data_IF_212710280915
#
_entry.id   IF_212710280915
#
_cell.length_a   1.000
_cell.length_b   1.000
_cell.length_c   1.000
_cell.angle_alpha   90.00
_cell.angle_beta   90.00
_cell.angle_gamma   90.00
#
_symmetry.space_group_name_H-M   'P 1'
#
loop_
_entity.id
_entity.type
_entity.pdbx_description
1 polymer ?
#
# COMPACT_ATOMS: atom_id res chain seq x y z
N UNK A 1 -18.14 -9.20 -18.84
CA UNK A 1 -18.61 -8.17 -17.27
C UNK A 1 -17.77 -9.09 -15.97
N UNK A 2 -16.99 -8.03 -14.98
CA UNK A 2 -16.75 -8.57 -13.59
C UNK A 2 -17.76 -8.92 -13.16
N UNK A 3 -18.15 -10.00 -12.36
CA UNK A 3 -19.14 -9.96 -11.28
C UNK A 3 -18.97 -9.68 -10.33
N UNK A 4 -19.82 -8.65 -9.37
CA UNK A 4 -19.49 -7.51 -8.14
C UNK A 4 -19.20 -8.97 -7.41
N UNK A 5 -18.44 -8.66 -6.56
CA UNK A 5 -18.90 -8.94 -4.92
C UNK A 5 -19.65 -8.51 -4.25
N UNK A 6 -20.96 -7.65 -4.07
CA UNK A 6 -21.85 -8.04 -3.51
C UNK A 6 -22.83 -6.92 -4.28
N UNK A 7 -24.00 -8.52 -3.60
CA UNK A 7 -25.80 -7.81 -4.92
C UNK A 7 -26.04 -7.00 -4.70
N UNK A 8 -27.12 -6.53 -5.53
CA UNK A 8 -28.08 -5.61 -5.81
C UNK A 8 -28.57 -5.01 -4.32
N UNK A 9 -29.28 -6.04 -3.88
CA UNK A 9 -29.84 -6.38 -2.63
C UNK A 9 -29.23 -5.80 -1.44
N UNK A 10 -27.31 -6.04 -1.21
CA UNK A 10 -26.64 -5.38 -0.50
C UNK A 10 -26.59 -3.93 -1.07
N UNK A 11 -26.10 -3.71 -2.08
CA UNK A 11 -26.02 -2.15 -2.69
C UNK A 11 -26.91 -1.16 -2.18
N UNK A 12 -28.31 -1.73 -2.13
CA UNK A 12 -29.77 -0.66 -1.61
C UNK A 12 -29.70 -0.85 -0.58
N UNK A 13 -28.84 -1.49 0.36
CA UNK A 13 -28.92 -1.62 2.23
C UNK A 13 -28.24 -0.40 2.41
N UNK A 14 -26.70 0.17 2.01
CA UNK A 14 -25.81 0.78 2.27
C UNK A 14 -26.07 1.96 2.07
N UNK A 15 -24.84 2.79 1.98
CA UNK A 15 -24.51 4.39 2.29
C UNK A 15 -23.72 4.55 1.12
N UNK A 16 -24.12 5.42 -0.06
CA UNK A 16 -23.28 5.25 -1.09
C UNK A 16 -22.27 3.68 -1.25
N UNK A 17 -23.44 3.16 -2.54
CA UNK A 17 -22.73 1.68 -2.91
C UNK A 17 -22.03 2.13 -3.77
N UNK A 18 -22.02 3.27 -4.55
CA UNK A 18 -20.66 3.83 -5.69
C UNK A 18 -19.10 3.31 -5.16
N UNK A 19 -19.26 3.05 -3.71
CA UNK A 19 -17.75 3.10 -3.72
C UNK A 19 -17.08 1.95 -3.51
N UNK A 20 -17.87 0.75 -3.88
CA UNK A 20 -17.68 -0.45 -3.97
C UNK A 20 -17.69 -1.12 -5.51
N UNK A 21 -18.91 -0.44 -6.52
CA UNK A 21 -18.15 -1.06 -7.64
C UNK A 21 -17.76 -1.13 -8.47
N UNK A 22 -16.68 -0.36 -8.53
CA UNK A 22 -15.22 -0.33 -9.50
C UNK A 22 -16.48 0.20 -10.66
N UNK A 23 -15.57 0.09 -11.95
CA UNK A 23 -15.60 0.14 -13.27
C UNK A 23 -15.46 1.78 -13.91
N UNK A 24 -14.59 2.65 -13.00
CA UNK A 24 -14.48 4.12 -12.93
C UNK A 24 -13.65 4.28 -14.17
N UNK A 25 -13.50 5.86 -14.36
CA UNK A 25 -13.31 6.56 -15.80
C UNK A 25 -11.72 5.95 -15.62
N UNK A 26 -10.74 5.47 -16.38
CA UNK A 26 -9.14 5.50 -16.70
C UNK A 26 -8.96 4.01 -15.27
N UNK A 27 -9.85 3.48 -14.76
CA UNK A 27 -9.55 2.11 -14.21
C UNK A 27 -9.07 0.78 -14.71
N UNK A 28 -7.89 0.38 -14.68
CA UNK A 28 -6.88 -0.43 -15.30
C UNK A 28 -7.36 -1.59 -15.18
N UNK A 29 -7.77 -1.99 -16.56
CA UNK A 29 -8.16 -3.58 -16.63
C UNK A 29 -7.05 -4.30 -17.51
N UNK A 30 -7.04 -5.49 -16.78
CA UNK A 30 -5.58 -6.59 -17.36
C UNK A 30 -6.35 -7.92 -17.54
N UNK A 31 -6.10 -8.75 -18.31
CA UNK A 31 -6.22 -10.00 -18.76
C UNK A 31 -5.41 -11.18 -17.08
N UNK A 32 -6.41 -11.17 -16.43
CA UNK A 32 -5.50 -12.70 -15.42
C UNK A 32 -4.53 -13.66 -15.80
N UNK A 33 -4.60 -13.89 -17.19
CA UNK A 33 -3.79 -15.04 -17.67
C UNK A 33 -2.54 -14.08 -17.55
N UNK A 34 -2.35 -13.22 -18.45
CA UNK A 34 -1.52 -12.17 -18.46
C UNK A 34 -0.83 -11.88 -17.25
N UNK A 35 -1.08 -11.94 -16.11
CA UNK A 35 -0.51 -11.30 -14.82
C UNK A 35 -0.06 -12.50 -13.89
N UNK A 36 1.59 -12.07 -13.50
CA UNK A 36 2.20 -13.02 -12.44
C UNK A 36 2.14 -12.79 -11.33
N UNK A 37 1.93 -11.38 -11.24
CA UNK A 37 1.29 -10.83 -9.92
C UNK A 37 0.35 -9.78 -9.46
N UNK A 38 0.07 -10.15 -8.45
CA UNK A 38 -0.88 -9.67 -8.10
C UNK A 38 -0.88 -8.54 -6.51
N UNK A 39 -1.51 -7.16 -7.31
CA UNK A 39 -1.01 -6.40 -6.00
C UNK A 39 -2.28 -5.63 -5.18
N UNK A 40 -2.63 -5.66 -3.95
CA UNK A 40 -3.66 -5.19 -3.70
C UNK A 40 -2.96 -3.55 -2.58
N UNK A 41 -3.36 -2.57 -3.74
CA UNK A 41 -2.86 -0.93 -3.05
C UNK A 41 -4.33 -0.51 -1.92
N UNK A 42 -3.72 -1.09 -0.70
CA UNK A 42 -4.80 0.04 0.87
C UNK A 42 -4.38 1.36 0.83
N UNK A 43 -6.06 1.65 1.11
CA UNK A 43 -5.95 3.07 2.07
C UNK A 43 -6.94 2.70 3.14
N UNK A 44 -6.54 2.42 4.31
CA UNK A 44 -7.06 1.92 5.65
C UNK A 44 -7.83 2.93 5.84
N UNK A 45 -8.74 3.79 4.90
CA UNK A 45 -10.33 4.34 5.19
C UNK A 45 -10.92 4.12 4.09
N UNK A 46 -12.04 4.79 4.28
CA UNK A 46 -13.02 4.84 3.32
C UNK A 46 -12.84 5.91 2.25
N UNK A 47 -13.16 5.24 0.67
CA UNK A 47 -12.93 5.41 -0.84
C UNK A 47 -12.83 6.95 -1.16
N UNK A 48 -13.74 7.46 -0.42
CA UNK A 48 -13.49 9.10 -0.52
C UNK A 48 -12.92 9.95 -0.42
N UNK A 49 -11.98 9.59 0.98
CA UNK A 49 -10.69 9.78 1.66
C UNK A 49 -9.74 9.39 0.80
N UNK A 50 -9.61 7.70 0.56
CA UNK A 50 -7.90 7.49 0.34
C UNK A 50 -8.09 7.87 -1.51
N UNK A 51 -9.00 7.88 -2.00
CA UNK A 51 -8.92 8.63 -3.71
C UNK A 51 -8.19 9.73 -3.58
N UNK A 52 -8.68 10.49 -2.64
CA UNK A 52 -8.22 12.15 -2.10
C UNK A 52 -6.28 11.74 -2.30
N UNK A 53 -5.93 10.80 -1.63
CA UNK A 53 -4.75 10.65 -1.53
C UNK A 53 -3.81 10.46 -3.05
N UNK A 54 -3.05 11.58 -3.24
CA UNK A 54 -1.81 11.51 -4.59
C UNK A 54 -1.38 10.47 -4.48
N UNK A 55 -0.59 9.82 -3.50
CA UNK A 55 0.40 8.72 -3.44
C UNK A 55 -0.36 7.61 -3.87
N UNK A 56 -1.36 7.59 -3.33
CA UNK A 56 -1.96 5.87 -4.07
C UNK A 56 -2.33 6.23 -5.64
N UNK A 57 -2.58 6.98 -5.98
CA UNK A 57 -2.39 7.35 -7.62
C UNK A 57 -1.30 6.64 -8.12
N UNK A 58 -0.58 7.87 -7.53
CA UNK A 58 0.98 7.17 -8.10
C UNK A 58 1.36 6.22 -8.19
N UNK A 59 1.52 5.51 -7.30
CA UNK A 59 1.82 4.09 -6.86
C UNK A 59 1.10 3.21 -7.91
N UNK A 60 -0.29 3.50 -7.76
CA UNK A 60 -0.94 2.40 -8.83
C UNK A 60 -1.09 2.53 -10.13
N UNK A 61 -0.71 4.04 -10.56
CA UNK A 61 -0.47 4.09 -11.99
C UNK A 61 1.12 3.31 -12.18
N UNK A 62 1.95 3.73 -11.40
CA UNK A 62 3.74 2.75 -11.42
C UNK A 62 3.26 1.39 -11.55
N UNK A 63 2.34 0.81 -10.47
CA UNK A 63 2.77 -0.13 -10.95
C UNK A 63 1.78 -1.58 -11.70
N UNK A 64 0.90 -0.78 -12.21
CA UNK A 64 -0.15 -0.94 -13.62
C UNK A 64 0.75 -0.80 -14.77
N UNK A 65 2.24 0.01 -15.24
CA UNK A 65 2.84 -0.10 -16.03
C UNK A 65 3.78 -0.99 -16.22
N UNK A 66 4.08 -1.27 -14.50
CA UNK A 66 5.23 -2.63 -14.57
C UNK A 66 4.46 -3.93 -15.51
N UNK A 67 5.70 -4.42 -16.40
CA UNK A 67 5.45 -5.73 -16.89
C UNK A 67 4.79 -6.85 -15.92
N UNK A 68 3.28 -7.56 -16.19
CA UNK A 68 3.38 -8.28 -15.74
C UNK A 68 2.40 -8.46 -14.06
N UNK A 69 2.65 -7.00 -13.78
CA UNK A 69 1.82 -6.55 -12.54
C UNK A 69 0.40 -6.60 -12.77
N UNK A 70 -0.25 -6.42 -11.64
CA UNK A 70 -1.96 -5.96 -11.51
C UNK A 70 -2.18 -5.31 -10.62
N UNK A 71 -2.00 -4.00 -10.41
CA UNK A 71 -2.31 -3.19 -8.80
C UNK A 71 -3.76 -2.98 -8.64
N UNK A 72 -4.23 -3.30 -8.12
CA UNK A 72 -5.68 -3.25 -7.86
C UNK A 72 -6.14 -2.32 -6.37
N UNK A 73 -7.25 -1.68 -5.60
CA UNK A 73 -7.61 -0.77 -5.23
C UNK A 73 -8.37 -1.24 -4.18
N UNK A 74 -7.62 -1.43 -3.11
CA UNK A 74 -8.89 -1.68 -1.39
C UNK A 74 -9.23 -0.46 -0.61
N UNK A 75 -10.24 -0.54 0.10
CA UNK A 75 -10.54 0.49 1.47
C UNK A 75 -11.50 0.01 1.92
N UNK A 76 -11.23 0.68 3.58
CA UNK A 76 -12.15 0.23 4.50
C UNK A 76 -13.53 0.45 3.78
N UNK A 77 -14.16 -0.44 3.98
CA UNK A 77 -15.84 -0.90 4.06
C UNK A 77 -16.50 0.16 5.36
N UNK A 78 -17.37 1.02 5.16
CA UNK A 78 -18.23 1.65 5.82
C UNK A 78 -18.57 0.91 6.83
N UNK A 79 -19.04 1.27 8.32
CA UNK A 79 -19.43 0.81 9.30
C UNK A 79 -21.05 -0.30 8.63
N UNK A 80 -21.63 0.11 8.34
CA UNK A 80 -23.08 -0.24 7.75
C UNK A 80 -22.54 -1.51 6.63
N UNK A 81 -21.79 -1.76 5.35
CA UNK A 81 -21.36 -2.87 4.72
C UNK A 81 -20.53 -3.53 5.55
N UNK A 82 -19.32 -3.02 6.61
CA UNK A 82 -18.66 -3.76 7.19
C UNK A 82 -19.46 -5.35 7.90
N UNK A 83 -20.67 -4.59 9.08
CA UNK A 83 -21.56 -5.65 9.68
C UNK A 83 -21.94 -6.28 8.45
N UNK A 84 -22.77 -5.61 7.53
CA UNK A 84 -23.11 -6.70 6.76
C UNK A 84 -22.01 -7.87 6.05
N UNK A 85 -21.09 -7.24 5.45
CA UNK A 85 -19.63 -8.17 5.22
C UNK A 85 -19.78 -9.41 6.05
N UNK A 86 -19.61 -8.83 7.88
CA UNK A 86 -19.11 -9.86 8.68
C UNK A 86 -20.51 -11.13 8.60
N UNK A 87 -21.55 -10.37 8.87
CA UNK A 87 -22.81 -11.44 8.90
C UNK A 87 -23.21 -12.22 8.08
N UNK A 88 -22.56 -11.82 6.53
CA UNK A 88 -23.09 -12.31 5.75
C UNK A 88 -21.83 -13.70 5.37
N UNK A 89 -20.78 -13.56 6.02
CA UNK A 89 -19.24 -13.81 5.90
C UNK A 89 -18.63 -13.42 4.02
N UNK A 90 -18.50 -12.28 4.22
CA UNK A 90 -18.35 -11.64 2.32
C UNK A 90 -16.72 -11.63 2.89
N UNK A 91 -15.98 -11.93 1.86
CA UNK A 91 -14.27 -11.40 2.17
C UNK A 91 -14.18 -10.07 1.82
N UNK A 92 -13.39 -8.98 2.21
CA UNK A 92 -12.70 -7.91 1.94
C UNK A 92 -12.37 -8.10 0.08
N UNK A 93 -12.97 -7.10 -1.20
CA UNK A 93 -12.44 -7.52 -2.27
C UNK A 93 -11.94 -6.50 -2.69
N UNK A 94 -11.01 -6.34 -3.60
CA UNK A 94 -10.86 -5.15 -4.76
C UNK A 94 -11.71 -4.48 -5.79
N UNK A 95 -11.15 -3.92 -5.96
CA UNK A 95 -12.25 -2.64 -6.81
C UNK A 95 -12.07 -3.15 -8.38
N UNK A 96 -11.13 -3.21 -9.42
CA UNK A 96 -11.47 -3.59 -9.92
C UNK A 96 -11.55 -5.40 -10.39
N UNK A 97 -11.45 -6.33 -9.76
CA UNK A 97 -11.55 -7.69 -10.29
C UNK A 97 -12.44 -7.95 -9.53
N UNK A 98 -12.87 -7.46 -7.89
CA UNK A 98 -14.21 -7.69 -7.53
C UNK A 98 -14.02 -9.12 -6.83
N UNK A 99 -12.34 -9.26 -6.42
CA UNK A 99 -11.91 -10.32 -6.11
C UNK A 99 -11.61 -10.28 -4.30
N UNK A 100 -11.60 -11.73 -3.71
CA UNK A 100 -11.11 -11.39 -2.30
C UNK A 100 -9.54 -10.99 -2.34
N UNK A 101 -9.45 -9.99 -1.25
CA UNK A 101 -8.04 -9.60 -1.36
C UNK A 101 -7.22 -10.84 -0.77
N UNK A 102 -7.46 -11.88 -0.27
CA UNK A 102 -6.72 -13.20 0.06
C UNK A 102 -6.25 -13.80 -1.16
N UNK A 103 -6.64 -13.66 -2.28
CA UNK A 103 -6.17 -13.92 -3.24
C UNK A 103 -4.61 -13.42 -4.25
N UNK A 104 -4.61 -12.05 -3.34
CA UNK A 104 -3.32 -11.28 -4.17
C UNK A 104 -2.12 -11.96 -3.44
N UNK A 105 -1.37 -11.53 -4.43
CA UNK A 105 0.16 -11.92 -3.80
C UNK A 105 0.85 -10.80 -2.60
N UNK A 106 0.12 -9.58 -2.88
CA UNK A 106 0.89 -8.73 -1.70
C UNK A 106 -0.27 -7.93 -1.37
N UNK A 107 -0.35 -6.86 -0.32
CA UNK A 107 -1.29 -6.28 0.17
C UNK A 107 -0.61 -5.38 0.64
N UNK A 108 -0.68 -4.03 -0.29
CA UNK A 108 0.07 -3.05 0.84
C UNK A 108 -0.95 -1.98 1.40
N UNK A 109 -0.86 -1.51 2.17
CA UNK A 109 -0.85 -0.74 2.95
C UNK A 109 -0.48 0.88 3.41
N UNK A 110 -1.49 1.82 2.71
CA UNK A 110 -0.46 3.46 3.00
C UNK A 110 -1.33 4.01 4.29
N UNK A 111 -0.07 4.21 5.21
CA UNK A 111 -0.32 4.33 6.43
C UNK A 111 0.03 5.51 7.26
N UNK A 112 -1.17 6.73 6.53
CA UNK A 112 -0.93 8.64 6.82
C UNK A 112 -0.96 8.97 8.37
N UNK A 113 -1.90 8.22 8.97
CA UNK A 113 -1.95 9.21 10.25
C UNK A 113 -1.83 7.62 11.01
N UNK A 114 -2.30 7.95 12.54
CA UNK A 114 -1.86 6.42 13.82
C UNK A 114 -3.70 5.94 13.99
N UNK A 115 -4.78 7.41 13.92
CA UNK A 115 -6.26 7.04 13.75
C UNK A 115 -7.07 5.77 13.05
N UNK A 116 -5.68 5.49 11.84
CA UNK A 116 -6.28 4.23 10.79
C UNK A 116 -5.96 2.87 11.31
N UNK A 117 -5.01 2.51 12.76
CA UNK A 117 -4.17 1.51 12.88
C UNK A 117 -5.45 0.52 13.25
N UNK A 118 -6.69 1.10 14.05
CA UNK A 118 -7.64 -0.18 13.95
C UNK A 118 -8.55 -0.35 12.76
N UNK A 119 -8.51 0.38 11.74
CA UNK A 119 -8.86 0.22 10.29
C UNK A 119 -7.90 -0.99 9.65
N UNK A 120 -6.49 -0.99 9.96
CA UNK A 120 -5.57 -2.16 9.58
C UNK A 120 -6.27 -3.32 10.00
N UNK A 121 -6.31 -3.24 11.67
CA UNK A 121 -6.87 -4.43 11.68
C UNK A 121 -8.41 -4.79 11.21
N UNK A 122 -8.92 -4.26 11.10
CA UNK A 122 -10.52 -4.16 10.64
C UNK A 122 -10.42 -4.36 9.01
N UNK A 123 -9.19 -4.31 8.09
CA UNK A 123 -9.04 -4.88 6.28
C UNK A 123 -8.34 -5.89 6.38
N UNK A 124 -7.43 -6.66 7.49
CA UNK A 124 -6.81 -8.01 7.43
C UNK A 124 -7.67 -8.94 8.13
N UNK A 125 -8.91 -8.44 9.19
CA UNK A 125 -9.88 -9.84 9.75
C UNK A 125 -10.88 -9.76 8.40
N UNK A 126 -11.34 -9.05 7.43
CA UNK A 126 -12.26 -8.52 6.61
C UNK A 126 -11.50 -9.67 5.64
N UNK A 127 -10.45 -9.67 5.40
CA UNK A 127 -9.84 -9.95 4.01
C UNK A 127 -9.38 -11.31 4.44
N UNK A 128 -9.68 -12.27 5.74
CA UNK A 128 -9.31 -13.48 5.92
C UNK A 128 -7.92 -13.66 6.10
N UNK A 129 -6.99 -12.47 6.47
CA UNK A 129 -5.89 -12.80 6.41
C UNK A 129 -5.34 -12.86 7.86
N UNK A 130 -4.79 -13.50 8.74
CA UNK A 130 -4.45 -13.64 9.67
C UNK A 130 -3.78 -11.92 10.61
N UNK A 131 -4.35 -11.89 11.73
CA UNK A 131 -3.88 -10.25 11.83
C UNK A 131 -1.87 -10.32 12.41
N UNK A 132 -1.28 -11.40 13.24
CA UNK A 132 -0.30 -11.66 13.56
C UNK A 132 0.35 -11.96 12.07
N UNK A 133 1.77 -11.37 12.10
CA UNK A 133 2.54 -11.71 10.90
C UNK A 133 3.12 -13.05 11.06
N UNK A 134 3.16 -13.32 12.47
CA UNK A 134 3.49 -15.04 12.78
C UNK A 134 2.86 -16.12 12.11
N UNK A 135 1.54 -15.82 12.24
CA UNK A 135 0.87 -16.67 12.20
C UNK A 135 0.28 -16.74 10.68
N UNK A 136 0.71 -16.31 9.64
CA UNK A 136 0.31 -16.45 8.36
C UNK A 136 1.46 -17.26 7.96
N UNK A 137 0.55 -18.17 6.96
CA UNK A 137 1.89 -19.04 5.97
C UNK A 137 1.89 -19.12 4.11
N UNK A 138 2.09 -19.78 3.24
CA UNK A 138 2.67 -19.54 2.33
C UNK A 138 1.64 -19.17 1.13
N UNK A 139 0.25 -19.26 1.79
CA UNK A 139 -1.21 -19.06 0.95
C UNK A 139 -1.47 -17.86 1.16
N UNK A 140 -1.32 -17.28 2.42
CA UNK A 140 -1.46 -16.05 2.64
C UNK A 140 -0.35 -14.80 1.86
N UNK A 141 -1.14 -13.71 1.82
CA UNK A 141 -0.56 -12.46 0.86
C UNK A 141 0.81 -11.69 1.70
N UNK A 142 1.62 -11.52 1.08
CA UNK A 142 2.78 -10.23 2.07
C UNK A 142 2.13 -9.01 2.03
N UNK A 143 1.98 -8.79 3.61
CA UNK A 143 0.98 -7.31 3.92
C UNK A 143 2.50 -6.40 4.25
N UNK A 144 2.36 -5.33 3.76
CA UNK A 144 3.51 -4.56 3.34
C UNK A 144 2.79 -3.00 3.81
N UNK A 145 3.60 -2.94 5.09
CA UNK A 145 3.37 -0.70 4.98
C UNK A 145 4.16 -0.42 4.58
N UNK A 146 3.49 1.15 3.90
CA UNK A 146 4.13 2.48 3.93
C UNK A 146 4.05 3.20 4.39
N UNK A 147 4.05 5.03 3.97
CA UNK A 147 3.46 5.95 4.53
C UNK A 147 4.44 6.64 5.18
N UNK A 148 3.86 7.91 6.20
CA UNK A 148 4.69 8.63 6.82
C UNK A 148 4.65 8.25 8.40
N UNK A 149 3.68 7.55 8.61
CA UNK A 149 3.63 6.66 10.23
C UNK A 149 4.46 5.86 10.39
N UNK A 150 5.41 5.16 8.96
CA UNK A 150 6.32 3.71 8.82
C UNK A 150 7.81 4.18 9.25
N UNK A 151 8.16 5.50 9.32
CA UNK A 151 9.50 6.06 10.60
C UNK A 151 9.45 5.48 11.56
N UNK A 152 7.95 5.08 12.02
CA UNK A 152 8.17 4.40 13.64
C UNK A 152 7.66 3.34 13.47
N UNK A 153 7.49 1.94 12.87
CA UNK A 153 6.55 1.18 12.56
C UNK A 153 6.56 -0.33 13.80
N UNK A 154 7.47 0.02 14.66
CA UNK A 154 7.41 -0.93 16.03
C UNK A 154 5.99 -1.00 16.92
N UNK A 155 4.82 -0.14 17.01
CA UNK A 155 3.57 0.16 17.68
C UNK A 155 2.90 -0.80 16.71
N UNK A 156 3.44 -1.32 15.45
CA UNK A 156 2.62 -1.60 14.71
C UNK A 156 3.07 -3.28 13.47
N UNK A 157 4.15 -3.54 14.33
CA UNK A 157 5.53 -3.86 13.70
C UNK A 157 4.62 -5.50 13.45
N UNK A 158 4.24 -5.87 14.58
CA UNK A 158 3.68 -7.62 14.57
C UNK A 158 2.38 -7.90 13.59
N UNK A 159 2.02 -6.93 13.18
CA UNK A 159 1.09 -6.82 11.96
C UNK A 159 1.44 -6.87 10.35
N UNK A 160 2.49 -6.78 10.62
CA UNK A 160 3.43 -6.54 9.08
C UNK A 160 4.12 -7.26 8.73
N UNK A 161 4.45 -8.32 7.57
CA UNK A 161 5.40 -8.42 6.97
C UNK A 161 7.08 -7.70 6.64
N UNK A 162 6.34 -6.67 5.90
CA UNK A 162 7.31 -5.88 5.60
C UNK A 162 6.94 -4.24 6.08
N UNK A 163 7.83 -3.34 6.29
CA UNK A 163 7.90 -1.82 6.31
C UNK A 163 8.70 -1.17 4.68
N UNK A 164 7.92 -0.06 3.93
CA UNK A 164 8.70 0.56 2.87
C UNK A 164 8.78 1.84 3.54
N UNK A 165 10.01 2.14 3.75
CA UNK A 165 10.80 3.32 4.66
C UNK A 165 11.05 4.07 3.32
N UNK A 166 10.48 5.21 3.17
CA UNK A 166 10.81 5.93 2.14
C UNK A 166 9.70 6.36 1.15
N UNK A 167 9.84 7.02 -0.19
CA UNK A 167 9.30 7.15 -1.12
C UNK A 167 9.29 5.83 -2.35
N UNK A 168 7.78 5.62 -2.50
CA UNK A 168 7.58 4.37 -2.97
C UNK A 168 8.36 3.64 -4.58
N UNK A 169 8.60 4.92 -5.32
CA UNK A 169 8.46 4.86 -6.29
C UNK A 169 9.93 4.09 -6.55
N UNK A 170 11.21 4.05 -5.56
CA UNK A 170 12.31 3.80 -6.01
C UNK A 170 12.44 2.25 -6.12
N UNK A 171 12.20 1.36 -4.98
CA UNK A 171 12.55 -0.17 -4.58
C UNK A 171 11.24 -0.94 -5.06
N UNK A 172 10.08 -0.42 -5.36
CA UNK A 172 9.14 -1.72 -5.55
C UNK A 172 9.54 -2.94 -6.72
N UNK A 173 10.66 -1.98 -7.69
CA UNK A 173 10.64 -3.26 -8.75
C UNK A 173 11.61 -3.91 -8.49
N UNK A 174 12.61 -3.67 -7.06
CA UNK A 174 13.70 -4.46 -6.75
C UNK A 174 12.92 -5.23 -5.56
N UNK A 175 12.11 -5.56 -5.10
CA UNK A 175 10.92 -6.13 -3.90
C UNK A 175 10.08 -7.67 -5.46
N UNK A 176 9.66 -6.71 -6.05
CA UNK A 176 8.78 -7.67 -7.03
C UNK A 176 9.88 -8.98 -8.08
N UNK A 177 10.96 -8.30 -8.46
CA UNK A 177 11.94 -8.99 -8.98
C UNK A 177 12.29 -10.20 -8.05
N UNK A 178 12.80 -9.86 -6.72
CA UNK A 178 13.08 -10.37 -5.81
C UNK A 178 12.15 -11.49 -5.28
N UNK A 179 10.89 -11.66 -5.23
CA UNK A 179 9.85 -12.21 -5.53
C UNK A 179 9.34 -12.94 -6.26
N UNK A 180 9.33 -12.46 -7.51
CA UNK A 180 9.36 -13.40 -8.90
C UNK A 180 10.89 -14.58 -8.98
N UNK A 181 12.30 -14.36 -8.40
CA UNK A 181 12.89 -14.86 -8.67
C UNK A 181 12.90 -16.18 -7.30
N UNK A 182 12.58 -15.54 -5.75
CA UNK A 182 11.44 -16.74 -5.34
C UNK A 182 10.77 -17.72 -5.20
N UNK A 183 9.39 -17.56 -6.16
CA UNK A 183 8.74 -18.26 -6.81
C UNK A 183 9.11 -19.20 -7.93
N UNK A 184 10.26 -18.55 -8.79
CA UNK A 184 10.58 -19.57 -9.63
C UNK A 184 11.65 -20.53 -9.01
N UNK A 185 12.07 -20.57 -7.89
CA UNK A 185 13.05 -21.46 -7.37
C UNK A 185 12.03 -22.31 -6.20
N UNK A 186 11.23 -21.59 -6.19
CA UNK A 186 10.32 -22.29 -5.12
C UNK A 186 10.63 -22.22 -3.74
N UNK A 187 11.65 -20.90 -3.71
CA UNK A 187 11.71 -20.61 -2.06
C UNK A 187 10.31 -20.47 -1.03
N UNK A 188 10.54 -20.60 0.03
CA UNK A 188 9.38 -20.02 0.70
C UNK A 188 9.18 -18.79 1.21
N UNK A 189 8.33 -18.57 1.88
CA UNK A 189 7.76 -17.29 2.49
C UNK A 189 9.26 -16.40 3.08
N UNK A 190 9.47 -17.48 4.18
CA UNK A 190 10.94 -16.85 4.87
C UNK A 190 12.32 -16.50 3.92
N UNK A 191 12.14 -17.21 2.53
CA UNK A 191 13.28 -17.23 1.87
C UNK A 191 13.25 -15.36 1.27
N UNK A 192 11.83 -14.99 0.79
CA UNK A 192 11.39 -14.13 0.03
C UNK A 192 11.83 -13.12 0.95
N UNK A 193 11.13 -13.09 2.39
CA UNK A 193 11.32 -12.17 3.33
C UNK A 193 12.76 -11.67 4.00
N UNK A 194 13.42 -12.96 3.42
CA UNK A 194 14.97 -12.81 3.80
C UNK A 194 15.72 -11.74 2.33
N UNK A 195 15.54 -11.78 1.15
CA UNK A 195 15.60 -11.50 0.11
C UNK A 195 15.07 -10.10 0.29
N UNK A 196 14.51 -9.68 0.77
CA UNK A 196 13.41 -8.54 0.47
C UNK A 196 14.08 -7.27 2.14
N UNK A 197 14.65 -7.92 3.08
CA UNK A 197 15.28 -7.13 4.20
C UNK A 197 16.76 -7.21 3.69
N UNK A 198 17.15 -7.38 2.44
CA UNK A 198 18.64 -7.33 1.63
C UNK A 198 18.20 -5.85 1.04
N UNK A 199 17.09 -5.65 0.79
CA UNK A 199 16.87 -3.93 -0.48
C UNK A 199 16.75 -2.93 0.78
N UNK A 200 17.31 -1.85 -0.17
CA UNK A 200 17.39 -0.67 0.76
C UNK A 200 15.89 -0.30 1.19
N UNK A 201 16.02 0.55 2.54
CA UNK A 201 13.82 1.13 2.00
C UNK A 201 13.47 -0.36 3.10
N UNK A 202 13.59 -0.95 3.22
CA UNK A 202 12.71 -2.22 3.42
C UNK A 202 13.16 -2.69 5.05
N UNK A 203 12.49 -2.63 5.37
CA UNK A 203 12.02 -3.46 7.04
C UNK A 203 11.41 -5.05 7.11
N UNK A 204 11.86 -5.73 7.83
CA UNK A 204 11.53 -6.87 7.86
C UNK A 204 11.38 -6.90 9.50
N UNK A 205 10.06 -6.90 10.51
CA UNK A 205 10.16 -7.11 11.30
C UNK A 205 10.66 -8.52 12.59
N UNK A 206 10.27 -9.85 11.65
CA UNK A 206 10.64 -10.70 12.11
C UNK A 206 12.21 -10.74 12.24
N UNK A 207 12.94 -10.56 11.45
CA UNK A 207 14.50 -10.05 11.73
C UNK A 207 15.10 -9.78 12.21
N UNK A 208 14.22 -8.72 13.22
CA UNK A 208 14.94 -8.03 14.32
C UNK A 208 14.40 -7.74 15.60
N UNK A 209 15.56 -8.12 16.62
CA UNK A 209 15.02 -8.53 17.95
C UNK A 209 15.36 -6.97 18.62
N UNK A 210 14.13 -6.47 19.38
CA UNK A 210 14.48 -4.98 20.24
C UNK A 210 14.39 -5.07 21.86
N UNK A 211 15.91 -4.78 21.96
CA UNK A 211 16.04 -4.71 23.29
C UNK A 211 15.50 -3.07 23.95
N UNK A 212 15.02 -3.71 25.28
CA UNK A 212 14.69 -2.21 26.29
C UNK A 212 15.66 -2.30 27.37
N UNK A 213 15.68 -0.61 27.70
CA UNK A 213 16.45 -0.22 29.22
C UNK A 213 15.74 -0.73 30.00
N UNK A 214 15.90 -0.79 31.11
CA UNK A 214 14.81 -0.80 32.88
C UNK A 214 14.11 0.36 32.55
N UNK A 215 13.93 1.06 32.39
CA UNK A 215 13.05 2.43 31.84
C UNK A 215 11.81 2.33 30.91
N UNK A 216 12.36 1.06 30.26
CA UNK A 216 11.47 0.97 28.80
C UNK A 216 11.55 1.12 27.54
N UNK A 217 12.81 2.22 27.70
CA UNK A 217 12.76 3.03 26.21
C UNK A 217 13.76 1.95 25.43
N UNK A 218 13.57 2.15 24.38
CA UNK A 218 14.16 1.45 23.46
C UNK A 218 15.87 1.38 23.04
N UNK A 219 17.01 0.34 23.47
CA UNK A 219 17.94 -0.03 23.91
C UNK A 219 18.85 -0.06 22.97
N UNK A 220 18.15 -0.86 21.38
CA UNK A 220 18.80 -1.63 20.50
C UNK A 220 17.84 -2.59 19.80
N UNK A 221 18.15 -2.42 18.58
CA UNK A 221 17.60 -3.38 17.21
C UNK A 221 19.03 -4.45 16.75
N UNK A 222 18.63 -5.56 17.18
CA UNK A 222 19.58 -6.31 16.37
C UNK A 222 19.27 -7.34 15.49
N UNK A 223 19.46 -8.00 14.58
CA UNK A 223 19.45 -8.90 13.36
C UNK A 223 19.80 -10.13 14.13
N UNK A 224 18.47 -10.95 13.99
CA UNK A 224 18.19 -12.24 14.29
C UNK A 224 18.57 -13.20 13.50
N UNK A 225 19.03 -12.77 11.88
CA UNK A 225 18.91 -13.31 10.71
C UNK A 225 20.24 -13.22 9.89
N UNK A 226 21.59 -13.79 9.32
CA UNK A 226 22.55 -13.30 8.78
C UNK A 226 22.43 -12.58 7.36
N UNK A 227 22.83 -11.87 6.94
CA UNK A 227 22.77 -10.37 6.53
C UNK A 227 21.63 -9.63 6.29
N UNK A 228 20.72 -9.85 7.50
CA UNK A 228 19.65 -8.66 7.71
C UNK A 228 20.45 -7.37 8.10
N UNK A 229 20.22 -6.24 7.70
CA UNK A 229 20.93 -4.84 8.28
C UNK A 229 20.09 -4.47 9.77
N UNK A 230 21.02 -4.15 10.47
CA UNK A 230 20.48 -3.30 11.65
C UNK A 230 19.60 -2.37 11.56
N UNK A 231 20.31 -1.18 10.59
CA UNK A 231 19.78 -0.20 10.53
C UNK A 231 19.25 0.03 8.84
N UNK A 232 17.51 0.76 8.62
CA UNK A 232 17.46 0.74 7.39
C UNK A 232 17.49 1.89 7.25
N UNK A 233 17.99 1.95 5.43
CA UNK A 233 18.37 3.44 4.79
C UNK A 233 16.76 3.73 4.54
N UNK A 234 16.19 4.65 4.83
CA UNK A 234 15.10 5.71 3.55
C UNK A 234 15.43 5.76 2.19
N UNK A 235 14.33 5.53 1.45
CA UNK A 235 14.71 5.67 0.39
C UNK A 235 13.69 6.97 -0.21
N UNK A 236 14.43 7.77 -1.20
CA UNK A 236 14.15 9.16 -1.80
C UNK A 236 14.30 9.10 -3.16
N UNK A 237 13.14 9.43 -4.10
CA UNK A 237 13.44 10.21 -5.30
C UNK A 237 14.33 11.15 -5.80
N UNK A 238 15.54 10.70 -6.41
CA UNK A 238 16.16 11.83 -6.23
C UNK A 238 15.90 12.51 -8.21
N UNK A 239 15.18 12.54 -8.75
CA UNK A 239 15.12 12.64 -9.94
C UNK A 239 13.31 12.87 -9.76
N UNK A 240 12.48 13.73 -9.37
CA UNK A 240 11.39 13.51 -9.31
C UNK A 240 10.76 14.28 -11.03
N UNK A 241 11.38 14.65 -11.79
CA UNK A 241 10.74 14.96 -12.95
C UNK A 241 10.34 14.25 -13.69
N UNK A 242 11.49 12.78 -13.85
CA UNK A 242 10.78 11.77 -14.59
C UNK A 242 10.31 10.87 -14.17
N UNK A 243 10.71 10.48 -12.63
CA UNK A 243 9.86 9.70 -11.67
C UNK A 243 8.41 9.23 -12.42
N UNK A 244 7.58 8.63 -11.66
CA UNK A 244 6.13 8.28 -12.27
C UNK A 244 5.15 9.30 -11.80
N UNK A 245 4.01 9.67 -12.17
CA UNK A 245 2.92 10.39 -12.57
C UNK A 245 1.51 9.75 -12.81
N UNK A 246 0.65 9.88 -12.41
CA UNK A 246 -0.39 9.73 -13.24
C UNK A 246 -0.99 10.55 -14.54
N UNK A 247 -0.62 10.08 -15.64
CA UNK A 247 -1.21 10.51 -16.63
C UNK A 247 -2.94 10.68 -17.03
N UNK A 248 -3.02 9.42 -16.39
CA UNK A 248 -4.70 9.18 -16.51
C UNK A 248 -5.40 8.81 -15.29
N UNK A 249 -5.27 10.09 -14.73
CA UNK A 249 -6.15 9.76 -13.05
C UNK A 249 -7.24 9.33 -13.42
N UNK A 250 -7.50 8.57 -12.05
CA UNK A 250 -8.96 8.16 -11.58
C UNK A 250 -9.83 8.58 -11.61
N UNK A 251 -11.18 8.59 -12.25
CA UNK A 251 -12.41 9.28 -12.25
C UNK A 251 -13.07 8.73 -11.33
N UNK A 252 -12.87 8.96 -10.11
CA UNK A 252 -14.68 8.27 -9.36
C UNK A 252 -16.09 8.57 -9.22
N UNK A 253 -16.52 7.83 -9.23
CA UNK A 253 -18.62 7.78 -9.25
C UNK A 253 -19.12 8.99 -8.36
N UNK A 254 -18.33 8.82 -7.45
CA UNK A 254 -18.65 9.51 -6.24
C UNK A 254 -17.32 10.71 -5.89
N UNK A 255 -18.31 11.87 -5.57
CA UNK A 255 -17.14 12.84 -5.23
C UNK A 255 -16.15 12.64 -3.90
N UNK A 256 -14.86 12.89 -4.34
CA UNK A 256 -13.96 12.27 -3.24
C UNK A 256 -13.69 13.72 -2.62
N UNK A 257 -13.27 13.42 -0.85
CA UNK A 257 -13.54 14.51 0.39
C UNK A 257 -12.57 15.60 -0.48
N UNK A 258 -11.48 15.59 -1.41
CA UNK A 258 -11.08 16.50 -1.96
C UNK A 258 -11.09 16.05 -3.62
N UNK A 259 -12.10 17.15 -3.88
CA UNK A 259 -12.70 17.43 -5.56
C UNK A 259 -11.81 18.29 -6.13
N UNK A 260 -10.70 18.02 -6.16
CA UNK A 260 -10.48 18.62 -7.11
C UNK A 260 -8.83 17.60 -7.91
N UNK A 261 -8.71 18.61 -8.95
CA UNK A 261 -7.03 17.66 -9.23
C UNK A 261 -5.94 18.28 -8.35
N UNK A 262 -5.35 17.09 -7.90
CA UNK A 262 -3.76 17.12 -7.30
C UNK A 262 -2.10 17.22 -8.33
N UNK A 263 -1.77 18.42 -8.28
CA UNK A 263 -0.40 18.30 -8.86
C UNK A 263 0.58 18.86 -7.89
N UNK A 264 1.52 17.67 -7.89
CA UNK A 264 2.82 17.48 -7.27
C UNK A 264 3.95 18.50 -8.38
N UNK A 265 4.35 19.66 -7.48
CA UNK A 265 5.15 20.71 -8.42
C UNK A 265 6.53 20.54 -7.90
N UNK A 266 6.35 19.87 -6.51
CA UNK A 266 7.66 20.13 -5.39
C UNK A 266 7.13 18.63 -4.36
N UNK A 267 8.66 17.84 -4.24
CA UNK A 267 8.66 17.36 -2.84
C UNK A 267 9.36 17.55 -1.88
N UNK A 268 9.16 17.31 -0.37
CA UNK A 268 10.37 17.86 0.44
C UNK A 268 10.19 19.21 1.17
N UNK A 269 10.61 19.25 2.47
CA UNK A 269 10.46 20.53 2.71
C UNK A 269 12.10 21.01 3.60
N UNK A 270 12.73 21.92 3.48
CA UNK A 270 14.19 22.36 3.74
C UNK A 270 14.04 23.17 5.45
N UNK A 271 12.70 23.17 5.65
CA UNK A 271 12.32 24.15 6.98
C UNK A 271 12.59 22.95 8.48
N UNK A 272 12.96 22.00 8.34
CA UNK A 272 13.30 21.21 9.18
C UNK A 272 12.30 21.43 10.78
N UNK A 273 11.14 21.96 10.77
CA UNK A 273 10.42 22.13 11.93
C UNK A 273 10.59 20.50 12.65
N UNK A 274 10.48 20.93 14.18
CA UNK A 274 10.40 19.48 14.98
C UNK A 274 9.56 19.00 14.89
N UNK A 275 8.43 19.64 14.90
CA UNK A 275 7.18 18.45 15.26
C UNK A 275 6.59 18.05 13.66
N UNK A 276 7.58 18.45 12.88
CA UNK A 276 6.88 17.80 11.66
C UNK A 276 7.35 16.47 11.11
N UNK A 277 6.50 15.58 10.66
CA UNK A 277 7.08 14.32 10.50
C UNK A 277 7.90 14.79 9.02
N UNK A 278 7.80 15.59 8.30
CA UNK A 278 8.43 15.62 7.04
C UNK A 278 9.30 16.05 7.16
N UNK A 279 9.94 16.89 8.39
CA UNK A 279 11.39 17.09 9.04
C UNK A 279 12.61 15.75 8.80
N UNK A 280 11.82 14.49 8.98
CA UNK A 280 12.53 13.16 9.65
C UNK A 280 12.28 12.49 7.96
N UNK A 281 11.20 12.54 7.62
CA UNK A 281 10.54 11.80 6.08
C UNK A 281 11.63 12.18 5.16
N UNK A 282 11.43 13.81 4.74
CA UNK A 282 11.66 14.04 3.17
C UNK A 282 12.13 15.43 3.66
N UNK A 283 13.66 15.63 4.03
CA UNK A 283 14.12 16.86 3.95
C UNK A 283 14.91 17.17 3.06
N UNK A 284 15.35 17.02 1.61
CA UNK A 284 15.70 17.28 0.55
C UNK A 284 14.80 17.84 -0.34
N UNK A 285 14.65 18.99 -0.73
CA UNK A 285 13.84 19.68 -1.65
C UNK A 285 13.75 19.18 -2.99
N UNK A 286 13.23 18.84 -3.61
CA UNK A 286 13.03 18.46 -5.19
C UNK A 286 12.36 18.78 -5.83
N UNK A 287 11.97 19.42 -6.79
CA UNK A 287 11.22 20.36 -8.13
C UNK A 287 11.05 19.08 -8.92
N UNK A 288 9.58 19.34 -9.17
CA UNK A 288 9.09 18.85 -11.08
C UNK A 288 8.85 20.28 -11.68
N UNK A 289 9.45 19.48 -13.17
CA UNK A 289 9.21 20.02 -14.39
C UNK A 289 7.61 19.70 -14.53
N UNK A 290 7.06 21.19 -14.60
CA UNK A 290 5.26 21.79 -15.19
C UNK A 290 4.91 21.01 -16.38
N UNK A 291 6.16 20.66 -17.61
CA UNK A 291 5.67 20.44 -18.75
C UNK A 291 5.30 18.72 -19.03
N UNK A 292 5.37 18.01 -18.37
CA UNK A 292 5.10 16.69 -18.42
C UNK A 292 3.61 16.34 -17.66
N UNK A 293 3.33 16.82 -16.23
CA UNK A 293 2.35 16.73 -15.16
C UNK A 293 1.51 17.34 -16.03
N UNK A 294 1.24 18.09 -16.78
CA UNK A 294 -0.04 18.79 -17.49
C UNK A 294 -0.48 18.75 -18.53
N UNK A 295 0.31 17.66 -19.39
CA UNK A 295 -0.05 16.70 -20.37
C UNK A 295 -1.15 16.19 -20.62
N UNK A 296 -1.50 15.18 -19.32
CA UNK A 296 -2.24 14.20 -19.16
C UNK A 296 -3.47 15.05 -18.60
N UNK A 297 -3.58 15.98 -17.92
CA UNK A 297 -4.47 16.46 -16.85
C UNK A 297 -5.61 17.50 -18.15
N UNK A 298 -4.91 18.23 -19.15
CA UNK A 298 -5.68 19.16 -20.21
C UNK A 298 -6.91 18.06 -20.91
N UNK A 299 -7.36 16.69 -20.27
CA UNK A 299 -7.88 15.96 -21.53
C UNK A 299 -8.70 15.32 -21.04
N UNK A 300 -9.92 16.04 -20.21
CA UNK A 300 -11.23 15.49 -19.70
C UNK A 300 -12.28 16.62 -19.97
#
# INVERSE_FOLDING_TARGET
MIKPALSDEILMRIDKPARYIGNEVNMVKKDLNDVDIRFAMCFPDVYEIGMSHLGIQILYDMFNKMDKVYCERVYSPWHDLDKIMREQDIPLFTLETQQPVKNMDFLGITIQYEMCYTNILQILDLSKIPLYSKDRNEEDPIVIGGGPCVYNPEPIADFFDIFYIGEGETVYGDLIEAYRKNRANHGSREDFLLMAAQIPGLYVPAFLDVTYHEDGTVSGFHANRPGVPESVTKELVMDLSHTYYPEKPLVPFIRATQDRVVLEIQRGCIRGCREAVSAAAVSVRQDRFINRSVKGMLIF
#
